data_IF_461040513126
#
_entry.id   IF_461040513126
#
_cell.length_a   1.000
_cell.length_b   1.000
_cell.length_c   1.000
_cell.angle_alpha   90.00
_cell.angle_beta   90.00
_cell.angle_gamma   90.00
#
_symmetry.space_group_name_H-M   'P 1'
#
loop_
_entity.id
_entity.type
_entity.pdbx_description
1 polymer ?
#
# COMPACT_ATOMS: atom_id res chain seq x y z
N UNK A 1 -11.81 42.72 -30.06
CA UNK A 1 -12.23 41.51 -29.50
C UNK A 1 -11.11 40.84 -29.19
N UNK A 2 -10.28 41.27 -27.91
CA UNK A 2 -8.78 40.58 -27.40
C UNK A 2 -8.81 39.27 -27.33
N UNK A 3 -7.97 38.70 -28.18
CA UNK A 3 -7.95 36.81 -27.54
C UNK A 3 -7.71 36.90 -26.42
N UNK A 4 -8.11 35.45 -26.12
CA UNK A 4 -8.31 35.42 -24.35
C UNK A 4 -6.35 34.60 -24.33
N UNK A 5 -5.81 35.13 -23.26
CA UNK A 5 -4.99 34.74 -22.34
C UNK A 5 -4.30 33.59 -22.85
N UNK A 6 -3.09 33.19 -23.47
CA UNK A 6 -2.82 32.13 -23.65
C UNK A 6 -2.31 31.41 -22.51
N UNK A 7 -2.77 30.25 -22.46
CA UNK A 7 -2.76 29.57 -20.43
C UNK A 7 -1.41 29.23 -21.27
N UNK A 8 -0.86 30.04 -19.96
CA UNK A 8 0.73 29.54 -19.77
C UNK A 8 1.23 27.99 -19.41
N UNK A 9 1.80 27.40 -20.85
CA UNK A 9 2.27 25.92 -20.32
C UNK A 9 2.56 25.58 -19.22
N UNK A 10 2.22 24.80 -18.28
CA UNK A 10 2.76 24.71 -17.11
C UNK A 10 4.41 24.02 -16.93
N UNK A 11 5.26 24.40 -16.16
CA UNK A 11 6.06 24.08 -15.83
C UNK A 11 6.67 22.58 -15.67
N UNK A 12 7.22 22.05 -17.00
CA UNK A 12 8.06 21.02 -16.17
C UNK A 12 8.89 20.58 -15.32
N UNK A 13 8.65 19.48 -14.16
CA UNK A 13 9.20 19.34 -13.43
C UNK A 13 10.37 18.31 -13.21
N UNK A 14 11.32 17.72 -13.18
CA UNK A 14 11.80 16.92 -13.22
C UNK A 14 12.09 15.73 -12.11
N UNK A 15 12.15 14.64 -11.71
CA UNK A 15 12.09 13.68 -10.63
C UNK A 15 13.76 14.05 -9.75
N UNK A 16 14.75 14.05 -11.09
CA UNK A 16 15.85 14.51 -10.11
C UNK A 16 16.04 16.02 -9.25
N UNK A 17 14.77 17.19 -9.84
CA UNK A 17 14.66 18.03 -9.08
C UNK A 17 13.82 18.23 -8.06
N UNK A 18 12.76 17.09 -7.91
CA UNK A 18 12.14 16.43 -7.29
C UNK A 18 13.03 15.95 -5.66
N UNK A 19 13.86 15.20 -6.05
CA UNK A 19 14.88 15.13 -5.20
C UNK A 19 15.66 15.57 -4.45
N UNK A 20 15.33 16.85 -5.07
CA UNK A 20 16.63 18.07 -4.40
C UNK A 20 15.75 18.47 -3.20
N UNK A 21 14.39 18.34 -3.34
CA UNK A 21 13.79 19.12 -2.17
C UNK A 21 13.99 18.35 -1.02
N UNK A 22 14.04 19.45 0.49
CA UNK A 22 14.50 18.74 1.67
C UNK A 22 13.28 19.05 2.55
N UNK A 23 12.45 19.41 2.01
CA UNK A 23 11.05 19.74 2.60
C UNK A 23 9.81 19.31 1.89
N UNK A 24 8.76 18.51 2.64
CA UNK A 24 7.55 17.77 2.14
C UNK A 24 7.15 19.23 1.18
N UNK A 25 6.67 19.01 -0.15
CA UNK A 25 6.22 19.70 -1.12
C UNK A 25 4.76 18.73 -1.89
N UNK A 26 4.27 20.14 -2.24
CA UNK A 26 3.28 19.63 -2.82
C UNK A 26 3.09 20.56 -4.16
N UNK A 27 2.70 19.89 -5.32
CA UNK A 27 2.42 20.59 -6.53
C UNK A 27 0.80 20.05 -7.20
N UNK A 28 0.70 20.86 -8.16
CA UNK A 28 -0.19 20.66 -9.29
C UNK A 28 -0.10 21.59 -10.86
N UNK A 29 -0.67 20.72 -11.78
CA UNK A 29 -0.34 21.26 -13.28
C UNK A 29 -1.48 22.22 -13.58
N UNK A 30 -2.97 22.07 -12.70
CA UNK A 30 -3.88 23.71 -12.52
C UNK A 30 -4.06 24.20 -11.51
N UNK A 31 -3.48 25.05 -10.74
CA UNK A 31 -4.06 25.53 -9.85
C UNK A 31 -5.69 26.49 -10.14
N UNK A 32 -6.59 26.20 -9.29
CA UNK A 32 -7.55 26.93 -9.26
C UNK A 32 -7.18 28.28 -8.67
N UNK A 33 -7.27 28.96 -9.66
CA UNK A 33 -7.58 30.70 -9.12
C UNK A 33 -8.38 31.23 -7.99
N UNK A 34 -7.10 31.55 -7.18
CA UNK A 34 -7.81 32.30 -6.01
C UNK A 34 -8.96 32.90 -6.47
N UNK A 35 -10.17 32.74 -6.01
CA UNK A 35 -11.22 33.38 -5.99
C UNK A 35 -11.16 34.80 -5.62
N UNK A 36 -11.46 35.54 -5.89
CA UNK A 36 -11.35 37.51 -5.12
C UNK A 36 -11.42 37.36 -3.99
N UNK A 37 -10.66 37.34 -2.82
CA UNK A 37 -10.11 37.23 -1.27
C UNK A 37 -11.58 38.46 -0.98
N UNK A 38 -12.69 38.68 -1.22
CA UNK A 38 -13.94 39.20 -0.04
C UNK A 38 -12.65 39.42 1.31
N UNK A 39 -11.91 40.89 1.05
CA UNK A 39 -11.52 41.31 2.48
C UNK A 39 -13.31 42.27 3.09
N UNK A 40 -13.45 40.82 3.72
CA UNK A 40 -14.56 41.44 5.14
C UNK A 40 -13.58 42.10 6.08
N UNK A 41 -13.66 43.10 6.15
CA UNK A 41 -12.75 44.15 7.13
C UNK A 41 -13.10 43.19 8.74
N UNK A 42 -12.49 42.75 9.22
CA UNK A 42 -12.25 42.74 10.84
C UNK A 42 -13.34 44.19 11.79
N UNK A 43 -14.58 43.93 12.01
CA UNK A 43 -14.98 44.10 13.05
C UNK A 43 -15.32 43.17 14.37
N UNK A 44 -14.13 44.16 14.88
CA UNK A 44 -13.91 43.21 16.49
C UNK A 44 -15.31 43.27 17.26
N UNK A 45 -15.24 41.81 17.32
CA UNK A 45 -16.43 41.85 19.09
C UNK A 45 -15.64 40.81 19.52
N UNK A 46 -15.19 40.55 20.92
CA UNK A 46 -14.67 39.85 21.46
C UNK A 46 -15.77 38.51 22.29
N UNK A 47 -15.02 37.39 22.27
CA UNK A 47 -16.23 36.20 23.32
C UNK A 47 -16.02 35.90 24.52
N UNK A 48 -16.79 36.00 25.53
CA UNK A 48 -16.58 36.34 26.95
C UNK A 48 -15.80 34.78 26.77
N UNK A 49 -14.63 34.60 27.85
CA UNK A 49 -14.06 33.29 28.76
C UNK A 49 -14.97 32.75 29.60
N UNK A 50 -15.17 30.84 29.23
CA UNK A 50 -15.54 29.97 30.00
C UNK A 50 -14.35 29.09 29.88
N UNK A 51 -14.36 28.67 31.31
CA UNK A 51 -12.84 27.95 31.78
C UNK A 51 -12.98 26.56 30.66
N UNK A 52 -11.44 26.44 30.45
CA UNK A 52 -10.41 25.38 29.74
C UNK A 52 -10.16 24.40 30.70
N UNK A 53 -10.82 23.18 31.30
CA UNK A 53 -9.89 21.89 31.80
C UNK A 53 -8.96 21.50 30.29
N UNK A 54 -7.65 21.74 31.07
CA UNK A 54 -6.21 21.19 29.86
C UNK A 54 -6.34 20.10 30.11
N UNK A 55 -5.92 19.75 28.77
CA UNK A 55 -5.52 18.46 28.45
C UNK A 55 -4.20 18.52 27.04
N UNK A 56 -3.47 18.90 27.30
CA UNK A 56 -2.31 18.95 26.72
C UNK A 56 -1.81 17.76 25.94
N UNK A 57 -2.58 17.29 24.46
CA UNK A 57 -1.96 16.68 23.85
C UNK A 57 -0.81 17.46 22.87
N UNK A 58 0.68 16.61 22.71
CA UNK A 58 1.22 17.90 21.67
C UNK A 58 0.80 17.24 20.38
N UNK A 59 -0.04 18.26 20.03
CA UNK A 59 -0.44 17.80 18.62
C UNK A 59 0.88 17.66 17.79
N UNK A 60 0.46 16.66 16.80
CA UNK A 60 1.93 16.22 15.90
C UNK A 60 1.66 17.95 14.68
N UNK A 61 2.60 17.96 14.60
CA UNK A 61 3.06 19.40 13.68
C UNK A 61 2.11 19.07 12.54
N UNK A 62 1.40 19.66 12.27
CA UNK A 62 0.05 19.49 11.40
C UNK A 62 0.22 20.59 10.47
N UNK A 63 1.72 20.70 10.07
CA UNK A 63 1.93 21.87 8.68
C UNK A 63 1.68 21.44 7.69
N UNK A 64 0.49 22.05 6.49
CA UNK A 64 0.48 21.94 5.39
C UNK A 64 1.77 21.62 4.28
N UNK A 65 1.71 20.45 3.75
CA UNK A 65 2.78 20.15 2.06
C UNK A 65 2.72 22.39 2.06
N UNK A 66 4.65 22.27 1.23
CA UNK A 66 4.74 23.39 0.80
C UNK A 66 4.45 23.61 -0.92
N UNK A 67 3.51 24.30 -0.80
CA UNK A 67 3.09 24.37 -2.20
C UNK A 67 3.71 25.11 -3.07
N UNK A 68 4.06 24.47 -4.21
CA UNK A 68 4.69 24.88 -5.22
C UNK A 68 3.78 26.33 -5.97
N UNK A 69 3.88 27.71 -5.83
CA UNK A 69 3.18 28.87 -6.42
C UNK A 69 2.83 28.64 -7.52
N UNK A 70 3.39 28.08 -8.64
CA UNK A 70 2.81 28.09 -9.83
C UNK A 70 2.36 26.68 -10.07
N UNK A 71 2.05 26.65 -11.60
CA UNK A 71 1.26 25.34 -11.95
C UNK A 71 2.85 24.80 -12.15
N UNK A 72 2.74 23.31 -11.63
CA UNK A 72 3.58 22.54 -11.87
C UNK A 72 3.21 21.02 -12.72
N UNK A 73 3.93 20.92 -13.53
CA UNK A 73 3.44 18.70 -14.24
C UNK A 73 4.99 17.73 -14.21
N UNK A 74 4.97 16.78 -13.15
CA UNK A 74 5.38 16.27 -12.97
C UNK A 74 5.42 14.96 -13.71
N UNK A 75 6.21 14.44 -15.13
CA UNK A 75 6.40 13.15 -15.66
C UNK A 75 7.31 12.04 -16.16
N UNK A 76 7.07 11.09 -16.06
CA UNK A 76 7.99 10.07 -15.81
C UNK A 76 7.26 8.48 -16.12
N UNK A 77 8.20 7.77 -16.55
CA UNK A 77 7.96 6.27 -16.82
C UNK A 77 8.02 5.65 -15.13
N UNK A 78 6.52 5.42 -15.23
CA UNK A 78 6.14 4.34 -14.00
C UNK A 78 6.59 2.39 -14.16
N UNK A 79 7.73 2.34 -13.42
CA UNK A 79 8.15 0.91 -13.45
C UNK A 79 7.73 0.15 -12.60
N UNK A 80 8.22 -1.05 -11.98
CA UNK A 80 7.91 -1.98 -10.79
C UNK A 80 9.18 -1.68 -9.80
N UNK A 81 9.24 -2.02 -8.74
CA UNK A 81 9.75 -1.44 -7.64
C UNK A 81 11.16 -2.30 -8.22
N UNK A 82 12.56 -1.58 -7.34
CA UNK A 82 13.71 -2.43 -7.77
C UNK A 82 13.81 -2.93 -6.83
N UNK A 83 15.12 -4.00 -7.24
CA UNK A 83 15.16 -5.11 -5.64
C UNK A 83 15.53 -4.55 -4.54
N UNK A 84 15.76 -3.23 -4.62
CA UNK A 84 16.46 -2.26 -2.84
C UNK A 84 15.15 -1.76 -2.65
N UNK A 85 14.22 -1.41 -3.40
CA UNK A 85 13.00 -0.48 -3.04
C UNK A 85 12.15 -1.30 -2.35
N UNK A 86 11.14 -0.40 -2.09
CA UNK A 86 9.70 -0.86 -1.26
C UNK A 86 8.73 -1.57 -1.85
N UNK A 87 9.22 -3.07 -2.39
CA UNK A 87 8.69 -4.18 -3.06
C UNK A 87 6.81 -4.37 -2.73
N UNK A 88 6.49 -4.00 -1.38
CA UNK A 88 5.36 -4.18 -0.88
C UNK A 88 4.38 -3.44 -1.28
N UNK A 89 4.39 -2.35 -1.35
CA UNK A 89 3.61 -1.04 -2.01
C UNK A 89 3.21 -0.21 -3.38
N UNK A 90 4.82 0.26 -3.11
CA UNK A 90 5.30 1.42 -4.00
C UNK A 90 5.81 0.94 -5.23
N UNK A 91 5.33 1.81 -6.70
CA UNK A 91 6.54 1.62 -8.13
C UNK A 91 7.46 2.73 -7.93
N UNK A 92 8.02 2.57 -8.78
CA UNK A 92 8.85 3.57 -9.68
C UNK A 92 8.85 4.30 -10.20
N UNK A 93 8.44 5.92 -9.81
CA UNK A 93 8.59 6.55 -11.45
C UNK A 93 10.27 7.39 -11.33
N UNK A 94 10.28 7.04 -12.50
CA UNK A 94 11.88 7.53 -13.31
C UNK A 94 11.91 8.27 -14.24
N UNK A 95 12.69 9.01 -14.07
CA UNK A 95 12.57 10.48 -15.15
C UNK A 95 13.38 9.62 -16.33
N UNK A 96 12.35 10.56 -17.93
CA UNK A 96 12.60 9.93 -19.28
C UNK A 96 14.34 10.49 -19.69
N UNK A 97 14.85 11.64 -18.97
CA UNK A 97 15.85 12.16 -18.99
C UNK A 97 17.10 12.13 -18.19
N UNK A 98 16.64 11.21 -17.25
CA UNK A 98 18.03 11.05 -16.03
C UNK A 98 17.38 9.36 -14.81
N UNK A 99 18.89 8.85 -14.61
CA UNK A 99 18.57 7.65 -14.52
C UNK A 99 17.91 7.97 -12.48
N UNK A 100 17.94 9.25 -12.12
CA UNK A 100 16.91 9.26 -11.19
C UNK A 100 15.66 8.58 -11.31
N UNK A 101 14.80 8.18 -9.75
CA UNK A 101 13.89 7.57 -9.76
C UNK A 101 13.39 7.49 -8.09
N UNK A 102 12.26 7.64 -7.52
CA UNK A 102 10.98 7.94 -6.36
C UNK A 102 10.40 6.46 -6.52
N UNK A 103 10.27 6.92 -4.97
CA UNK A 103 9.17 5.55 -4.49
C UNK A 103 7.38 6.32 -5.02
N UNK A 104 6.56 5.53 -6.15
CA UNK A 104 5.74 6.13 -6.68
C UNK A 104 4.38 5.33 -5.68
N UNK A 105 3.10 5.88 -5.24
CA UNK A 105 1.92 5.31 -5.21
C UNK A 105 0.89 6.26 -5.61
N UNK A 106 0.38 5.47 -6.22
CA UNK A 106 -0.99 6.36 -7.59
C UNK A 106 -2.24 5.83 -6.85
N UNK A 107 -3.07 6.88 -6.45
CA UNK A 107 -4.59 6.70 -6.90
C UNK A 107 -4.88 6.42 -8.05
N UNK A 108 -6.11 5.54 -7.95
CA UNK A 108 -6.61 5.58 -8.99
C UNK A 108 -5.83 4.65 -10.57
N UNK A 109 -5.24 3.65 -9.72
CA UNK A 109 -3.95 2.77 -10.07
C UNK A 109 -4.81 1.95 -11.45
N UNK A 110 -4.24 2.10 -12.63
CA UNK A 110 -4.55 1.51 -13.76
C UNK A 110 -3.03 0.56 -14.25
N UNK A 111 -3.25 -1.05 -14.22
CA UNK A 111 -1.95 -1.61 -14.42
C UNK A 111 -1.20 -1.38 -15.56
N UNK A 112 -2.35 -1.05 -16.88
CA UNK A 112 -1.68 -0.74 -18.07
C UNK A 112 -0.70 0.49 -18.16
N UNK A 113 -0.26 0.98 -17.17
CA UNK A 113 0.62 2.38 -17.34
C UNK A 113 1.63 1.86 -16.86
N UNK A 114 1.78 0.37 -16.59
CA UNK A 114 3.23 0.06 -16.37
C UNK A 114 4.19 0.20 -17.32
N UNK A 115 5.51 0.56 -17.61
CA UNK A 115 6.50 0.69 -18.53
C UNK A 115 5.86 1.75 -19.12
N UNK A 116 5.10 2.15 -19.35
CA UNK A 116 4.81 3.78 -20.05
C UNK A 116 4.89 4.77 -19.14
N UNK A 117 5.35 6.69 -19.42
CA UNK A 117 4.87 7.78 -19.67
C UNK A 117 4.01 8.13 -19.14
N UNK A 118 3.80 8.34 -17.79
CA UNK A 118 2.77 9.54 -17.27
C UNK A 118 2.94 10.80 -16.85
N UNK A 119 1.85 11.57 -16.64
CA UNK A 119 2.06 13.07 -16.25
C UNK A 119 1.27 13.03 -14.95
N UNK A 120 1.80 13.64 -13.81
CA UNK A 120 1.75 13.37 -13.26
C UNK A 120 0.74 14.99 -12.89
N UNK A 121 -0.76 15.07 -12.16
CA UNK A 121 -1.42 16.64 -12.35
C UNK A 121 -1.39 16.86 -11.08
N UNK A 122 -1.21 16.27 -10.28
CA UNK A 122 -1.36 16.94 -8.62
C UNK A 122 -0.70 15.65 -8.01
N UNK A 123 0.27 16.24 -6.88
CA UNK A 123 1.31 15.39 -6.21
C UNK A 123 1.08 15.81 -5.09
N UNK A 124 1.58 14.75 -4.04
CA UNK A 124 2.81 15.59 -2.75
C UNK A 124 3.89 14.51 -2.96
N UNK A 125 5.02 14.94 -2.51
CA UNK A 125 6.61 14.30 -2.35
C UNK A 125 6.94 14.76 -1.24
N UNK A 126 7.54 13.63 -0.68
CA UNK A 126 7.85 13.49 1.12
C UNK A 126 9.10 13.01 0.52
N UNK A 127 10.46 14.04 1.07
CA UNK A 127 11.76 13.99 1.04
C UNK A 127 12.24 12.62 1.89
N UNK A 128 13.33 11.80 1.89
CA UNK A 128 13.53 10.92 2.27
C UNK A 128 14.48 11.58 3.79
N UNK A 129 13.71 10.80 4.75
CA UNK A 129 14.42 11.07 6.27
C UNK A 129 15.57 10.53 6.51
N UNK A 130 16.04 9.54 6.09
CA UNK A 130 17.30 9.00 6.27
C UNK A 130 18.47 9.10 4.55
N UNK A 131 19.38 8.99 4.87
CA UNK A 131 20.41 9.01 3.48
C UNK A 131 20.67 8.15 2.26
N UNK A 132 20.03 7.31 3.13
CA UNK A 132 19.76 5.48 1.99
C UNK A 132 18.26 4.97 1.68
N UNK A 133 17.22 6.07 2.44
CA UNK A 133 15.69 5.59 2.01
C UNK A 133 15.43 7.04 0.59
N UNK A 134 14.59 6.14 -0.31
CA UNK A 134 14.22 6.79 -1.26
C UNK A 134 13.10 7.63 -0.75
N UNK A 135 12.55 9.26 -2.05
CA UNK A 135 11.86 10.24 -1.17
C UNK A 135 10.62 9.39 -1.61
N UNK A 136 9.61 9.97 -1.35
CA UNK A 136 8.17 9.41 -1.98
C UNK A 136 7.48 10.18 -2.35
N UNK A 137 7.03 9.67 -3.72
CA UNK A 137 5.64 10.85 -4.67
C UNK A 137 4.29 10.08 -4.52
N UNK A 138 3.60 10.96 -4.02
CA UNK A 138 1.95 10.32 -3.58
C UNK A 138 1.68 11.28 -4.95
N UNK A 139 0.75 11.04 -5.80
CA UNK A 139 0.52 10.92 -7.02
C UNK A 139 -1.07 10.72 -6.99
N UNK A 140 -1.54 12.42 -7.02
CA UNK A 140 -2.97 12.11 -6.31
C UNK A 140 -3.84 12.34 -8.04
N UNK A 141 -3.28 12.96 -9.00
CA UNK A 141 -4.26 12.50 -9.99
C UNK A 141 -3.10 12.61 -11.19
N UNK A 142 -3.34 11.72 -12.02
CA UNK A 142 -2.51 11.58 -13.18
C UNK A 142 -3.08 10.86 -14.62
N UNK A 143 -2.36 11.31 -15.44
CA UNK A 143 -2.83 10.77 -16.70
C UNK A 143 -1.91 10.12 -17.82
N UNK A 144 -2.06 9.22 -18.71
CA UNK A 144 -0.98 8.77 -19.83
C UNK A 144 -0.74 10.00 -20.71
N UNK A 145 0.78 10.16 -20.41
CA UNK A 145 1.83 11.15 -21.71
C UNK A 145 0.83 11.03 -23.43
N UNK A 146 0.80 9.92 -23.47
CA UNK A 146 0.30 9.92 -24.81
C UNK A 146 -0.85 10.41 -24.89
N UNK A 147 -1.60 10.84 -25.48
CA UNK A 147 -2.72 11.67 -26.17
C UNK A 147 -3.80 10.02 -26.88
N UNK A 148 -4.64 10.30 -26.36
CA UNK A 148 -5.47 9.31 -26.67
C UNK A 148 -5.95 9.09 -28.16
N UNK A 149 -5.13 8.51 -29.31
CA UNK A 149 -5.12 7.94 -29.99
C UNK A 149 -6.63 7.81 -30.38
N UNK A 150 -7.15 7.73 -31.61
CA UNK A 150 -8.16 7.53 -32.13
C UNK A 150 -8.67 6.11 -32.06
N UNK A 151 -9.72 6.09 -30.78
CA UNK A 151 -10.72 5.12 -30.28
C UNK A 151 -10.54 3.72 -31.20
N UNK A 152 -9.58 2.50 -30.57
CA UNK A 152 -10.02 1.75 -31.44
C UNK A 152 -11.21 0.87 -31.64
N UNK A 153 -11.58 0.93 -32.46
CA UNK A 153 -13.33 0.67 -33.03
C UNK A 153 -13.52 -0.64 -31.92
N UNK A 154 -15.13 -0.88 -31.60
CA UNK A 154 -14.99 -1.87 -30.41
C UNK A 154 -14.81 -3.37 -31.01
N UNK A 155 -14.12 -3.77 -30.07
CA UNK A 155 -12.99 -4.75 -29.80
C UNK A 155 -12.33 -5.05 -28.83
N UNK A 156 -12.56 -3.90 -27.76
CA UNK A 156 -11.52 -4.20 -26.80
C UNK A 156 -11.82 -5.78 -25.80
N UNK A 157 -10.81 -6.57 -25.77
CA UNK A 157 -10.48 -7.56 -25.50
C UNK A 157 -10.74 -7.45 -23.55
N UNK A 158 -11.56 -8.36 -23.68
CA UNK A 158 -12.32 -8.34 -21.87
C UNK A 158 -11.10 -8.54 -20.97
N UNK A 159 -9.61 -9.04 -21.16
CA UNK A 159 -8.75 -8.52 -20.39
C UNK A 159 -7.71 -7.80 -21.29
N UNK A 160 -7.02 -6.83 -20.56
CA UNK A 160 -5.58 -6.43 -20.98
C UNK A 160 -4.69 -6.94 -20.21
N UNK A 161 -3.64 -7.33 -21.06
CA UNK A 161 -2.24 -8.23 -20.74
C UNK A 161 -1.00 -7.58 -20.88
N UNK A 162 -0.48 -7.96 -19.59
CA UNK A 162 1.16 -7.44 -19.18
C UNK A 162 1.86 -8.47 -19.39
N UNK A 163 3.14 -8.59 -20.23
CA UNK A 163 4.05 -9.51 -19.77
C UNK A 163 4.64 -9.49 -18.40
N UNK A 164 4.90 -10.64 -17.57
CA UNK A 164 5.47 -10.51 -16.36
C UNK A 164 7.17 -9.81 -16.25
N UNK A 165 7.65 -10.43 -17.16
CA UNK A 165 9.04 -10.25 -17.75
C UNK A 165 9.30 -10.66 -19.35
N UNK A 166 9.94 -9.09 -19.57
CA UNK A 166 10.09 -8.76 -20.59
C UNK A 166 11.24 -8.87 -21.90
N UNK A 167 11.09 -10.40 -21.47
CA UNK A 167 12.18 -11.08 -22.06
C UNK A 167 11.29 -11.77 -23.49
N UNK A 168 11.97 -12.08 -24.30
CA UNK A 168 11.44 -12.50 -25.74
C UNK A 168 10.64 -13.68 -25.81
N UNK A 169 9.38 -13.73 -25.98
CA UNK A 169 8.19 -14.63 -25.30
C UNK A 169 8.32 -15.27 -26.40
N UNK A 170 9.17 -16.55 -25.68
CA UNK A 170 9.02 -18.34 -26.45
C UNK A 170 7.61 -18.64 -26.70
N UNK A 171 7.17 -18.84 -27.86
CA UNK A 171 5.89 -19.94 -28.30
C UNK A 171 5.45 -20.50 -27.05
N UNK A 172 4.22 -20.09 -26.55
CA UNK A 172 3.46 -20.77 -25.88
C UNK A 172 3.40 -22.56 -26.03
N UNK A 173 4.04 -23.26 -25.26
CA UNK A 173 3.82 -24.72 -25.36
C UNK A 173 2.35 -24.54 -24.63
N UNK A 174 1.67 -25.75 -25.11
CA UNK A 174 0.25 -26.27 -24.87
C UNK A 174 0.36 -26.52 -23.37
N UNK A 175 1.60 -27.29 -22.73
CA UNK A 175 1.84 -27.41 -21.37
C UNK A 175 1.62 -26.45 -20.04
N UNK A 176 1.69 -25.68 -20.59
CA UNK A 176 1.54 -24.29 -19.77
C UNK A 176 0.52 -23.75 -18.44
N UNK A 177 0.47 -24.29 -17.74
CA UNK A 177 -0.75 -23.83 -16.37
C UNK A 177 -1.17 -22.08 -16.47
N UNK A 178 -2.62 -22.54 -16.60
CA UNK A 178 -3.50 -20.55 -16.43
C UNK A 178 -4.41 -21.10 -15.43
N UNK A 179 -4.88 -20.25 -14.99
CA UNK A 179 -6.43 -19.65 -14.06
C UNK A 179 -6.58 -18.62 -14.15
N UNK A 180 -7.54 -18.50 -14.29
CA UNK A 180 -8.71 -16.99 -14.22
C UNK A 180 -9.91 -17.08 -13.35
N UNK A 181 -9.58 -16.33 -12.27
CA UNK A 181 -9.63 -15.92 -10.90
C UNK A 181 -10.19 -14.27 -10.34
N UNK A 182 -11.18 -14.34 -9.33
CA UNK A 182 -10.87 -13.39 -8.24
C UNK A 182 -10.05 -13.49 -7.81
N UNK A 183 -8.74 -12.26 -7.62
CA UNK A 183 -7.67 -12.50 -6.11
C UNK A 183 -8.18 -11.63 -5.20
N UNK A 184 -8.27 -12.98 -3.88
CA UNK A 184 -8.94 -12.77 -2.68
C UNK A 184 -7.69 -12.11 -1.91
N UNK A 185 -6.86 -12.85 -1.70
CA UNK A 185 -5.15 -11.81 -0.80
C UNK A 185 -3.95 -11.63 -1.61
N UNK A 186 -3.20 -11.24 -0.93
CA UNK A 186 -1.78 -11.17 -2.06
C UNK A 186 -0.93 -11.25 -0.48
N UNK A 187 -0.14 -12.50 -0.25
CA UNK A 187 0.93 -11.90 0.46
C UNK A 187 1.92 -11.17 0.25
N UNK A 188 2.38 -10.66 1.72
CA UNK A 188 3.89 -9.97 1.64
C UNK A 188 5.04 -10.94 0.86
N UNK A 189 5.72 -9.93 0.24
CA UNK A 189 6.69 -11.04 -0.15
C UNK A 189 8.07 -11.39 0.76
N UNK A 190 8.22 -12.64 0.60
CA UNK A 190 9.13 -13.92 1.83
C UNK A 190 10.02 -14.41 0.95
N UNK A 191 11.14 -14.78 1.58
CA UNK A 191 12.36 -15.46 1.18
C UNK A 191 12.10 -17.17 1.61
N UNK A 192 12.10 -18.14 0.37
CA UNK A 192 12.23 -19.48 0.80
C UNK A 192 13.64 -20.26 0.63
N UNK A 193 14.18 -20.77 1.29
CA UNK A 193 15.62 -21.42 1.23
C UNK A 193 15.46 -22.41 -0.03
N UNK A 194 15.66 -22.19 -0.74
CA UNK A 194 16.53 -23.54 -2.29
C UNK A 194 17.19 -24.55 -1.86
N UNK A 195 16.16 -25.82 -1.85
CA UNK A 195 17.20 -27.27 -1.31
C UNK A 195 18.50 -26.97 -2.34
N UNK A 196 18.88 -26.52 -3.22
CA UNK A 196 19.69 -27.24 -4.65
C UNK A 196 20.74 -25.83 -5.17
N UNK A 197 19.74 -24.08 -4.41
CA UNK A 197 20.81 -23.28 -5.30
C UNK A 197 21.40 -22.13 -4.18
N UNK A 198 22.39 -21.65 -3.65
CA UNK A 198 23.07 -20.70 -3.03
C UNK A 198 22.62 -19.66 -1.99
N UNK A 199 21.38 -19.22 -2.83
CA UNK A 199 20.45 -18.11 -2.96
C UNK A 199 19.00 -18.54 -2.60
N UNK A 200 18.34 -18.03 -1.91
CA UNK A 200 16.94 -17.81 -1.37
C UNK A 200 16.23 -17.15 -2.68
N UNK A 201 14.82 -18.05 -2.86
CA UNK A 201 13.59 -17.86 -4.15
C UNK A 201 13.37 -16.64 -3.05
N UNK A 202 13.12 -15.39 -3.70
CA UNK A 202 12.08 -14.48 -2.82
C UNK A 202 11.18 -14.25 -4.19
N UNK A 203 9.87 -14.07 -3.19
CA UNK A 203 8.17 -14.15 -3.62
C UNK A 203 7.25 -13.80 -2.64
N UNK A 204 6.01 -13.81 -3.46
CA UNK A 204 5.04 -14.00 -3.09
C UNK A 204 4.03 -15.06 -3.17
N UNK A 205 2.70 -15.28 -2.49
CA UNK A 205 1.71 -15.93 -3.40
C UNK A 205 0.07 -15.08 -3.24
N UNK A 206 -0.07 -15.19 -4.36
CA UNK A 206 -1.27 -15.01 -4.46
C UNK A 206 -2.26 -16.34 -4.20
N UNK A 207 -3.71 -15.95 -3.48
CA UNK A 207 -5.08 -16.58 -3.27
C UNK A 207 -6.13 -15.96 -4.16
N UNK A 208 -6.25 -17.15 -4.94
CA UNK A 208 -7.10 -16.80 -6.14
C UNK A 208 -8.64 -17.45 -5.84
N UNK A 209 -9.78 -16.84 -6.11
CA UNK A 209 -11.24 -17.98 -6.39
C UNK A 209 -11.23 -18.09 -7.71
N UNK A 210 -10.97 -19.19 -8.38
CA UNK A 210 -10.77 -19.23 -9.71
C UNK A 210 -12.23 -19.82 -10.35
N UNK A 211 -12.38 -19.67 -11.50
CA UNK A 211 -13.93 -19.93 -12.42
C UNK A 211 -12.98 -21.64 -12.46
N UNK A 212 -14.02 -22.86 -12.21
CA UNK A 212 -13.82 -24.01 -12.76
C UNK A 212 -14.30 -24.17 -13.82
N UNK A 213 -15.10 -23.45 -15.11
CA UNK A 213 -15.58 -23.45 -16.48
C UNK A 213 -14.18 -24.44 -17.21
N UNK A 214 -14.68 -25.45 -18.34
CA UNK A 214 -13.75 -25.83 -18.86
C UNK A 214 -12.73 -24.81 -19.96
N UNK A 215 -13.91 -23.86 -20.42
CA UNK A 215 -13.42 -22.82 -21.44
C UNK A 215 -12.26 -22.32 -20.72
N UNK A 216 -12.51 -21.36 -19.61
CA UNK A 216 -11.57 -20.73 -18.83
C UNK A 216 -9.94 -21.84 -18.20
N UNK A 217 -10.00 -22.94 -18.80
CA UNK A 217 -8.70 -23.98 -18.44
C UNK A 217 -7.47 -23.86 -19.79
N UNK A 218 -8.96 -23.23 -20.89
CA UNK A 218 -8.04 -23.50 -22.17
C UNK A 218 -7.87 -21.89 -23.11
N UNK A 219 -8.77 -21.19 -22.78
CA UNK A 219 -8.78 -19.95 -23.57
C UNK A 219 -8.87 -19.11 -22.28
N UNK A 220 -8.68 -17.82 -22.95
CA UNK A 220 -8.68 -16.21 -21.84
C UNK A 220 -10.37 -15.77 -21.94
N UNK A 221 -11.23 -15.83 -21.14
CA UNK A 221 -12.18 -15.13 -21.26
C UNK A 221 -12.26 -14.04 -21.97
N UNK A 222 -13.57 -14.06 -22.79
CA UNK A 222 -14.29 -13.11 -23.33
C UNK A 222 -15.48 -12.27 -23.17
N UNK A 223 -15.94 -12.52 -21.88
CA UNK A 223 -16.77 -12.23 -21.07
C UNK A 223 -17.07 -12.21 -19.46
N UNK A 224 -17.11 -12.03 -18.87
CA UNK A 224 -17.43 -12.23 -17.49
C UNK A 224 -19.04 -12.88 -16.89
N UNK A 225 -19.82 -13.29 -18.29
CA UNK A 225 -21.32 -13.88 -18.07
C UNK A 225 -20.97 -15.84 -17.80
N UNK A 226 -21.36 -16.04 -16.74
CA UNK A 226 -21.72 -17.56 -16.60
C UNK A 226 -20.40 -18.25 -16.27
N UNK A 227 -19.29 -17.07 -15.58
CA UNK A 227 -18.70 -17.84 -14.52
C UNK A 227 -18.30 -17.88 -13.47
N UNK A 228 -18.39 -19.08 -12.64
CA UNK A 228 -18.82 -19.40 -11.24
C UNK A 228 -17.21 -19.53 -10.56
N UNK A 229 -16.91 -18.63 -9.70
CA UNK A 229 -15.73 -18.67 -9.01
C UNK A 229 -16.18 -19.12 -7.33
N UNK A 230 -15.54 -20.71 -7.46
CA UNK A 230 -15.94 -21.64 -6.65
C UNK A 230 -14.34 -22.41 -6.09
N UNK A 231 -13.80 -22.29 -6.97
CA UNK A 231 -12.35 -23.14 -7.15
C UNK A 231 -11.27 -22.37 -6.52
N UNK A 232 -10.61 -22.54 -4.85
CA UNK A 232 -9.42 -21.85 -4.40
C UNK A 232 -8.51 -22.62 -4.97
N UNK A 233 -6.95 -21.43 -5.63
CA UNK A 233 -6.04 -21.59 -6.07
C UNK A 233 -5.04 -21.11 -5.17
N UNK A 234 -3.24 -21.01 -5.21
CA UNK A 234 -2.53 -20.09 -4.55
C UNK A 234 -1.37 -20.45 -5.85
N UNK A 235 -1.20 -19.02 -6.42
CA UNK A 235 -0.07 -18.97 -7.51
C UNK A 235 0.62 -18.36 -6.52
N UNK A 236 2.44 -19.11 -6.67
CA UNK A 236 3.58 -18.30 -6.40
C UNK A 236 4.32 -17.94 -7.56
N UNK A 237 4.59 -16.14 -7.37
CA UNK A 237 5.38 -15.23 -8.15
C UNK A 237 6.63 -14.96 -7.17
N UNK A 238 7.66 -15.70 -8.24
CA UNK A 238 9.02 -15.78 -7.77
C UNK A 238 9.88 -15.19 -8.64
N UNK A 239 10.90 -14.67 -7.73
CA UNK A 239 12.15 -13.77 -8.52
C UNK A 239 11.88 -12.58 -9.23
N UNK A 240 11.77 -12.45 -10.52
CA UNK A 240 11.22 -11.39 -10.94
C UNK A 240 9.90 -11.13 -11.26
N UNK A 241 9.13 -11.76 -11.21
CA UNK A 241 7.56 -11.77 -10.96
C UNK A 241 7.55 -11.73 -9.89
N UNK A 242 7.80 -11.36 -8.54
CA UNK A 242 8.23 -10.86 -7.00
C UNK A 242 7.93 -9.05 -6.87
N UNK A 243 8.41 -8.99 -8.32
CA UNK A 243 8.17 -7.25 -8.46
C UNK A 243 6.82 -6.92 -8.83
N UNK A 244 5.83 -7.97 -9.13
CA UNK A 244 4.37 -7.77 -9.37
C UNK A 244 3.57 -7.49 -8.09
N UNK A 245 4.24 -7.91 -6.67
CA UNK A 245 3.16 -7.38 -5.51
C UNK A 245 2.40 -6.06 -5.60
N UNK A 246 3.01 -5.42 -5.20
CA UNK A 246 1.79 -3.86 -5.59
C UNK A 246 0.96 -3.76 -6.42
N UNK A 247 1.47 -4.31 -8.04
CA UNK A 247 0.43 -4.62 -8.80
C UNK A 247 -1.13 -5.27 -8.79
N UNK A 248 -0.43 -6.88 -8.01
CA UNK A 248 -1.66 -7.65 -7.69
C UNK A 248 -2.31 -7.30 -6.29
N UNK A 249 -1.59 -6.62 -5.58
CA UNK A 249 -2.03 -6.19 -4.11
C UNK A 249 -3.11 -5.00 -4.62
N UNK A 250 -3.07 -4.29 -5.38
CA UNK A 250 -4.05 -3.71 -5.72
C UNK A 250 -5.13 -3.86 -7.05
N UNK A 251 -5.16 -5.16 -7.13
CA UNK A 251 -6.13 -5.74 -7.92
C UNK A 251 -7.03 -6.95 -6.94
N UNK A 252 -6.85 -6.84 -5.79
CA UNK A 252 -7.71 -7.37 -4.75
C UNK A 252 -9.21 -7.55 -5.07
N UNK A 253 -9.93 -8.30 -5.21
CA UNK A 253 -11.17 -8.16 -5.73
C UNK A 253 -11.68 -7.84 -7.20
N UNK A 254 -10.21 -7.66 -8.00
CA UNK A 254 -10.79 -8.07 -9.12
C UNK A 254 -10.51 -9.36 -10.41
N UNK A 255 -10.83 -9.57 -10.92
CA UNK A 255 -10.57 -10.83 -11.79
C UNK A 255 -9.25 -10.48 -12.77
N UNK A 256 -8.57 -11.73 -12.31
CA UNK A 256 -7.23 -11.95 -12.89
C UNK A 256 -7.07 -13.24 -13.76
N UNK A 257 -6.81 -13.24 -15.37
CA UNK A 257 -5.89 -14.36 -15.68
C UNK A 257 -4.66 -14.33 -15.36
N UNK A 258 -4.02 -15.83 -15.22
CA UNK A 258 -2.50 -15.88 -15.00
C UNK A 258 -1.99 -16.58 -15.91
N UNK A 259 -1.76 -16.81 -17.17
CA UNK A 259 -0.97 -17.50 -17.84
C UNK A 259 0.60 -18.27 -17.87
N UNK A 260 0.93 -19.18 -18.40
CA UNK A 260 2.45 -19.30 -18.53
C UNK A 260 3.44 -19.99 -17.31
N UNK A 261 2.31 -20.25 -16.43
CA UNK A 261 2.75 -21.38 -14.91
C UNK A 261 3.22 -22.15 -14.90
N UNK A 262 4.07 -22.73 -14.28
CA UNK A 262 4.28 -23.97 -14.30
C UNK A 262 3.83 -24.91 -12.95
N UNK A 263 3.56 -26.21 -13.01
CA UNK A 263 3.54 -27.19 -11.79
C UNK A 263 4.21 -27.32 -11.23
N UNK A 264 4.76 -27.22 -10.14
CA UNK A 264 6.11 -27.60 -9.03
C UNK A 264 5.31 -27.98 -8.11
N UNK A 265 5.93 -29.75 -7.55
CA UNK A 265 5.67 -29.66 -6.19
C UNK A 265 6.78 -29.27 -5.38
N UNK A 266 6.10 -28.81 -4.32
CA UNK A 266 6.59 -27.84 -2.92
C UNK A 266 6.49 -28.53 -2.05
N UNK A 267 7.19 -29.06 -0.72
CA UNK A 267 7.17 -29.53 0.37
C UNK A 267 7.23 -28.65 1.31
N UNK A 268 5.99 -28.95 2.22
CA UNK A 268 5.97 -28.26 3.59
C UNK A 268 6.14 -28.47 4.72
N UNK A 269 7.69 -28.44 4.76
CA UNK A 269 8.14 -29.05 6.20
C UNK A 269 7.62 -30.82 6.35
N UNK A 270 7.22 -31.11 7.40
CA UNK A 270 6.24 -32.15 7.86
C UNK A 270 5.32 -32.15 7.28
N UNK A 271 4.47 -31.47 6.63
CA UNK A 271 3.56 -31.50 6.29
C UNK A 271 3.12 -31.92 5.38
N UNK A 272 4.35 -32.64 4.58
CA UNK A 272 4.10 -33.20 3.18
C UNK A 272 4.29 -32.35 1.62
N UNK A 273 4.25 -32.50 0.38
CA UNK A 273 4.44 -32.21 -0.60
C UNK A 273 2.85 -31.90 -1.50
N UNK A 274 3.09 -30.55 -2.02
CA UNK A 274 1.64 -30.08 -2.72
C UNK A 274 2.30 -29.60 -4.02
N UNK A 275 0.93 -29.99 -5.08
CA UNK A 275 1.39 -29.19 -6.07
C UNK A 275 0.99 -27.49 -6.04
N UNK A 276 1.87 -26.88 -6.33
CA UNK A 276 1.64 -25.58 -6.70
C UNK A 276 1.91 -25.01 -8.10
N UNK A 277 1.17 -24.36 -8.31
CA UNK A 277 1.27 -23.02 -9.63
C UNK A 277 2.35 -21.59 -9.54
N UNK A 278 3.07 -21.90 -9.90
CA UNK A 278 4.73 -21.30 -10.45
C UNK A 278 4.75 -19.76 -10.96
N UNK A 279 4.96 -19.44 -10.98
CA UNK A 279 5.44 -18.06 -12.14
C UNK A 279 6.77 -18.74 -12.78
N UNK A 280 6.83 -18.22 -14.09
CA UNK A 280 7.59 -18.63 -15.19
C UNK A 280 8.03 -17.79 -15.68
N UNK A 281 9.22 -17.38 -16.63
CA UNK A 281 9.25 -16.37 -17.45
C UNK A 281 8.60 -16.20 -18.50
N UNK A 282 7.76 -17.13 -18.73
CA UNK A 282 6.86 -17.30 -19.74
C UNK A 282 5.04 -16.50 -19.24
N UNK A 283 5.44 -16.21 -17.66
CA UNK A 283 3.41 -15.81 -17.53
C UNK A 283 3.26 -14.53 -17.41
N UNK A 284 2.35 -14.41 -17.91
CA UNK A 284 1.48 -13.44 -18.45
C UNK A 284 0.16 -12.65 -17.07
N UNK A 285 0.33 -12.25 -17.07
CA UNK A 285 -0.59 -11.35 -16.37
C UNK A 285 -1.44 -10.35 -16.81
N UNK A 286 -3.40 -10.53 -16.87
CA UNK A 286 -3.98 -9.89 -17.46
C UNK A 286 -5.90 -9.39 -16.72
N UNK A 287 -5.83 -8.98 -17.04
CA UNK A 287 -7.30 -8.26 -15.65
C UNK A 287 -8.16 -7.45 -16.69
N UNK A 288 -9.52 -7.44 -15.86
CA UNK A 288 -10.18 -6.53 -16.91
C UNK A 288 -10.33 -5.56 -16.48
N UNK A 289 -10.38 -4.19 -17.02
CA UNK A 289 -10.02 -2.77 -16.72
C UNK A 289 -11.84 -2.36 -16.15
N UNK A 290 -12.74 -2.82 -16.67
CA UNK A 290 -14.43 -2.79 -16.96
C UNK A 290 -15.06 -3.61 -15.52
N UNK A 291 -14.46 -4.31 -15.25
CA UNK A 291 -15.26 -5.49 -14.30
C UNK A 291 -15.43 -5.19 -13.00
N UNK A 292 -16.34 -4.20 -12.19
CA UNK A 292 -16.43 -4.20 -11.07
C UNK A 292 -17.11 -5.44 -10.52
N UNK A 293 -16.57 -5.81 -10.10
CA UNK A 293 -16.72 -7.65 -9.70
C UNK A 293 -16.94 -7.09 -8.16
N UNK A 294 -18.25 -7.21 -7.86
CA UNK A 294 -18.70 -7.41 -6.36
C UNK A 294 -18.01 -8.80 -5.64
N UNK A 295 -16.45 -8.80 -5.08
CA UNK A 295 -16.50 -10.15 -4.10
C UNK A 295 -17.43 -10.78 -3.66
N UNK A 296 -17.41 -12.38 -3.81
CA UNK A 296 -18.27 -12.71 -2.88
C UNK A 296 -17.83 -12.51 -1.13
N UNK A 297 -18.78 -12.16 -0.64
CA UNK A 297 -18.39 -11.50 1.37
C UNK A 297 -18.63 -12.81 1.55
N UNK A 298 -17.22 -13.42 2.25
CA UNK A 298 -16.81 -14.44 2.69
C UNK A 298 -17.11 -14.58 4.55
N UNK A 299 -18.61 -14.55 4.28
CA UNK A 299 -19.34 -14.19 5.82
C UNK A 299 -19.08 -15.15 6.90
N UNK A 300 -18.43 -16.35 6.52
CA UNK A 300 -18.31 -17.38 7.89
C UNK A 300 -17.35 -16.39 9.08
N UNK A 301 -18.26 -16.90 10.01
CA UNK A 301 -17.84 -16.18 11.32
C UNK A 301 -16.47 -17.28 12.10
N UNK A 302 -15.39 -16.33 12.54
CA UNK A 302 -14.30 -16.52 12.71
C UNK A 302 -12.62 -17.22 12.07
N UNK A 303 -13.60 -16.04 10.29
CA UNK A 303 -12.06 -16.17 9.64
C UNK A 303 -11.67 -14.43 9.33
N UNK A 304 -10.63 -14.10 9.17
CA UNK A 304 -10.44 -12.54 8.26
C UNK A 304 -10.72 -12.50 7.34
N UNK A 305 -12.24 -12.30 7.92
CA UNK A 305 -12.95 -11.51 6.02
C UNK A 305 -13.20 -10.28 6.05
N UNK A 306 -12.99 -9.18 7.38
CA UNK A 306 -13.23 -8.38 7.16
C UNK A 306 -13.02 -7.16 6.53
N UNK A 307 -13.78 -5.87 6.36
CA UNK A 307 -13.49 -5.03 5.23
C UNK A 307 -13.74 -3.62 5.80
N UNK A 308 -12.80 -2.93 6.00
CA UNK A 308 -13.15 -1.59 7.10
C UNK A 308 -12.44 -0.16 5.87
N UNK A 309 -12.93 0.51 6.01
CA UNK A 309 -12.52 1.80 5.41
C UNK A 309 -12.43 3.12 6.58
N UNK A 310 -11.40 3.99 6.74
CA UNK A 310 -11.66 4.63 7.94
C UNK A 310 -10.46 6.00 7.69
N UNK A 311 -10.48 7.04 8.74
CA UNK A 311 -9.57 7.77 8.53
C UNK A 311 -8.50 7.70 9.56
N UNK A 312 -7.33 7.78 9.26
CA UNK A 312 -5.96 7.40 10.47
C UNK A 312 -6.18 9.01 11.32
N UNK A 313 -6.56 8.35 12.07
CA UNK A 313 -6.36 9.90 13.29
C UNK A 313 -4.71 9.51 14.05
N UNK A 314 -4.33 8.46 14.35
CA UNK A 314 -2.97 8.54 14.96
C UNK A 314 -2.78 7.10 14.78
N UNK A 315 -0.81 7.50 14.76
CA UNK A 315 -0.23 6.24 14.61
C UNK A 315 1.13 6.14 15.88
N UNK A 316 0.99 5.10 16.36
CA UNK A 316 1.86 4.90 17.66
C UNK A 316 2.37 3.53 17.40
N UNK A 317 3.96 3.48 18.36
CA UNK A 317 4.88 2.51 18.47
C UNK A 317 5.27 2.38 16.58
N UNK A 318 5.67 3.00 16.06
CA UNK A 318 6.24 3.20 14.17
C UNK A 318 5.55 2.43 13.67
N UNK A 319 4.33 2.92 13.87
CA UNK A 319 3.23 1.86 12.56
C UNK A 319 2.52 0.88 12.75
N UNK A 320 2.62 0.10 13.76
CA UNK A 320 2.47 -1.32 14.74
C UNK A 320 0.87 -1.12 15.04
N UNK A 321 0.58 0.27 15.76
CA UNK A 321 -1.14 0.62 16.38
C UNK A 321 -1.17 2.02 15.40
N UNK A 322 -2.56 1.97 15.00
CA UNK A 322 -2.95 2.85 13.95
C UNK A 322 -3.95 3.04 13.88
N UNK A 323 -4.80 4.27 14.66
CA UNK A 323 -5.94 4.94 15.41
C UNK A 323 -7.22 4.87 14.29
N UNK A 324 -8.03 4.92 13.66
CA UNK A 324 -9.03 4.67 12.84
C UNK A 324 -10.82 5.21 13.35
N UNK A 325 -10.94 6.74 12.71
CA UNK A 325 -12.52 7.15 13.18
C UNK A 325 -12.63 7.20 14.72
N UNK A 326 -11.45 7.46 15.11
CA UNK A 326 -11.37 7.69 17.05
C UNK A 326 -11.61 5.98 17.71
N UNK A 327 -12.61 5.63 17.23
CA UNK A 327 -12.83 4.37 18.17
C UNK A 327 -12.25 2.86 17.73
N UNK A 328 -11.95 2.71 16.26
CA UNK A 328 -11.61 1.86 15.41
C UNK A 328 -9.59 1.70 15.69
N UNK A 329 -9.31 0.72 16.34
CA UNK A 329 -7.79 0.55 16.22
C UNK A 329 -7.27 -0.70 15.63
N UNK A 330 -6.22 -0.49 14.22
CA UNK A 330 -5.65 -1.48 13.37
C UNK A 330 -4.47 -1.73 14.42
N UNK A 331 -4.30 -2.77 14.26
CA UNK A 331 -3.16 -3.64 15.29
C UNK A 331 -2.57 -4.20 13.98
N UNK A 332 -0.84 -4.00 13.48
CA UNK A 332 -0.14 -4.33 12.44
C UNK A 332 1.02 -5.38 13.22
N UNK A 333 0.03 -6.85 13.39
CA UNK A 333 1.38 -7.28 14.59
C UNK A 333 1.93 -8.39 13.66
N UNK A 334 1.87 -8.64 12.26
CA UNK A 334 2.77 -9.30 11.42
C UNK A 334 4.31 -8.48 11.17
N UNK A 335 5.43 -8.97 11.43
CA UNK A 335 6.52 -8.26 10.84
C UNK A 335 6.66 -8.22 9.70
N UNK A 336 6.08 -8.79 8.79
CA UNK A 336 6.50 -8.70 7.55
C UNK A 336 5.45 -7.82 6.83
N UNK A 337 4.07 -7.52 7.24
CA UNK A 337 3.60 -6.71 6.99
C UNK A 337 4.11 -4.98 7.63
N UNK A 338 5.24 -4.41 6.68
CA UNK A 338 5.41 -2.87 6.56
C UNK A 338 4.55 -2.11 6.39
N UNK A 339 4.22 -1.01 6.85
CA UNK A 339 3.68 -0.01 6.94
C UNK A 339 3.86 0.28 5.61
N UNK A 340 2.86 0.86 4.53
CA UNK A 340 2.95 1.91 3.09
C UNK A 340 3.33 3.00 3.86
N UNK A 341 4.66 3.55 2.74
CA UNK A 341 4.85 4.90 3.12
C UNK A 341 3.90 6.11 3.10
N UNK A 342 2.65 6.26 2.97
CA UNK A 342 1.62 7.14 2.40
C UNK A 342 0.43 6.41 3.46
N UNK A 343 0.93 5.43 4.21
CA UNK A 343 0.29 5.60 5.88
C UNK A 343 0.31 6.71 6.68
N UNK A 344 -0.19 7.82 7.10
CA UNK A 344 -0.16 8.82 7.64
C UNK A 344 -1.51 9.15 8.09
N UNK A 345 -0.92 10.26 9.69
CA UNK A 345 -2.26 10.57 9.39
C UNK A 345 -2.87 11.88 8.95
N UNK A 346 -4.23 11.39 8.84
CA UNK A 346 -5.11 12.15 7.88
C UNK A 346 -5.65 11.22 6.31
N UNK A 347 -4.55 10.42 6.13
CA UNK A 347 -5.02 9.27 5.20
C UNK A 347 -6.26 8.44 5.00
N UNK A 348 -7.15 8.37 4.25
CA UNK A 348 -8.06 7.03 4.52
C UNK A 348 -7.36 6.92 3.48
N UNK A 349 -8.02 4.84 4.49
CA UNK A 349 -7.01 3.80 3.97
C UNK A 349 -8.71 3.08 4.23
N UNK A 350 -8.24 1.93 3.40
CA UNK A 350 -9.22 0.41 3.46
C UNK A 350 -8.26 -1.14 3.85
N UNK A 351 -8.75 -1.30 5.16
CA UNK A 351 -7.96 -2.83 5.95
C UNK A 351 -8.99 -3.85 5.10
N UNK A 352 -9.08 -4.73 4.70
CA UNK A 352 -9.34 -6.10 4.29
C UNK A 352 -8.43 -7.29 4.61
N UNK A 353 -9.66 -8.22 5.10
CA UNK A 353 -9.54 -9.31 5.58
C UNK A 353 -8.35 -9.06 7.03
N UNK A 354 -9.19 -8.65 7.92
CA UNK A 354 -8.24 -8.82 8.97
C UNK A 354 -9.63 -9.63 10.25
N UNK A 355 -9.14 -9.75 11.37
CA UNK A 355 -9.92 -10.27 12.99
C UNK A 355 -10.49 -9.42 13.60
N UNK A 356 -11.75 -9.30 14.03
CA UNK A 356 -12.40 -8.31 14.71
C UNK A 356 -12.24 -8.73 16.50
N UNK A 357 -11.74 -7.87 16.96
CA UNK A 357 -12.02 -7.87 18.51
C UNK A 357 -13.09 -6.38 19.57
N UNK A 358 -13.92 -6.72 20.21
CA UNK A 358 -14.36 -5.48 20.27
C UNK A 358 -13.85 -5.69 22.01
N UNK A 359 -13.38 -4.65 22.80
CA UNK A 359 -12.45 -4.55 23.69
C UNK A 359 -13.81 -3.07 24.46
N UNK A 360 -14.30 -3.97 25.55
CA UNK A 360 -15.38 -2.67 26.14
C UNK A 360 -14.39 -2.09 27.21
N UNK A 361 -14.42 -1.06 27.62
CA UNK A 361 -13.77 -0.53 28.52
C UNK A 361 -15.15 -0.16 29.49
N UNK A 362 -14.66 0.45 30.93
CA UNK A 362 -15.89 1.15 31.56
C UNK A 362 -16.39 2.11 30.99
N UNK A 363 -15.17 2.80 30.31
CA UNK A 363 -15.35 4.60 29.82
C UNK A 363 -16.12 4.61 28.17
N UNK A 364 -15.40 3.79 27.57
CA UNK A 364 -15.82 3.67 26.10
C UNK A 364 -15.69 2.02 25.44
N UNK A 365 -15.85 1.71 24.31
CA UNK A 365 -15.63 0.65 23.51
C UNK A 365 -14.54 0.82 22.28
N UNK A 366 -13.79 -0.13 22.31
CA UNK A 366 -12.75 0.04 20.92
C UNK A 366 -13.22 -0.77 20.24
N UNK A 367 -13.00 -0.64 19.26
CA UNK A 367 -12.49 -2.34 17.80
C UNK A 367 -11.78 -2.33 17.41
N UNK A 368 -10.86 -3.40 18.00
CA UNK A 368 -9.52 -3.57 17.68
C UNK A 368 -9.87 -4.52 15.79
N UNK A 369 -8.98 -3.97 15.03
CA UNK A 369 -8.65 -4.64 13.88
C UNK A 369 -7.35 -5.54 13.94
N UNK A 370 -7.40 -6.83 14.09
CA UNK A 370 -6.20 -7.51 14.38
C UNK A 370 -6.20 -7.92 12.87
N UNK A 371 -4.46 -7.65 12.08
CA UNK A 371 -3.93 -8.09 10.91
C UNK A 371 -3.57 -9.93 11.11
N UNK A 372 -3.78 -9.83 9.91
CA UNK A 372 -2.83 -11.39 9.76
C UNK A 372 -2.55 -11.60 8.48
N UNK A 373 -1.65 -12.68 8.02
CA UNK A 373 -0.93 -13.01 6.93
C UNK A 373 -1.79 -12.48 5.55
N UNK A 374 -2.85 -12.57 5.53
CA UNK A 374 -4.26 -12.15 4.29
C UNK A 374 -4.65 -11.00 4.47
N UNK A 375 -4.17 -10.43 5.10
CA UNK A 375 -4.77 -8.72 5.27
C UNK A 375 -4.18 -7.98 4.43
N UNK A 376 -4.59 -6.79 3.77
CA UNK A 376 -4.59 -5.91 2.75
C UNK A 376 -4.95 -4.76 3.46
N UNK A 377 -3.93 -3.65 2.91
CA UNK A 377 -3.87 -2.17 3.63
C UNK A 377 -4.23 -1.26 2.29
N UNK A 378 -5.02 -0.90 1.59
CA UNK A 378 -4.41 0.44 0.23
C UNK A 378 -5.03 1.00 1.11
N UNK A 379 -4.50 2.59 0.40
CA UNK A 379 -4.59 4.11 0.15
C UNK A 379 -5.46 4.46 -0.75
N UNK A 380 -6.53 4.59 -0.11
CA UNK A 380 -7.66 5.52 -0.94
C UNK A 380 -7.75 7.18 -1.03
N UNK A 381 -7.21 7.65 -0.11
CA UNK A 381 -6.85 9.14 -0.47
C UNK A 381 -5.46 9.58 0.35
N UNK A 382 -4.70 10.46 -0.25
CA UNK A 382 -3.31 10.97 0.98
C UNK A 382 -3.75 11.91 2.00
N UNK A 383 -3.05 11.88 2.80
CA UNK A 383 -2.82 12.94 3.99
C UNK A 383 -2.56 14.34 3.61
N UNK A 384 -2.99 15.09 3.50
CA UNK A 384 -2.77 16.58 3.36
C UNK A 384 -1.79 17.37 4.29
N UNK A 385 -1.53 16.87 5.60
CA UNK A 385 -0.81 17.68 6.57
C UNK A 385 0.87 16.64 6.21
N UNK A 386 1.88 17.78 6.69
CA UNK A 386 3.12 16.86 6.81
C UNK A 386 3.37 16.42 8.57
N UNK A 387 2.74 15.23 8.31
CA UNK A 387 2.79 13.79 9.60
C UNK A 387 3.91 13.21 8.92
N UNK A 388 4.83 13.05 9.85
CA UNK A 388 5.50 12.00 9.81
C UNK A 388 5.54 10.44 9.34
N UNK A 389 6.38 10.33 8.07
CA UNK A 389 6.31 9.39 7.45
C UNK A 389 6.92 7.74 9.40
N UNK A 390 5.87 6.83 9.91
CA UNK A 390 6.25 6.26 11.04
C UNK A 390 6.93 5.01 10.16
N UNK A 391 8.14 5.23 9.28
CA UNK A 391 8.90 3.65 8.88
C UNK A 391 8.96 2.70 10.17
N UNK A 392 8.54 1.67 10.45
CA UNK A 392 8.78 0.27 11.05
C UNK A 392 10.72 0.02 10.89
N UNK A 393 11.16 0.29 11.78
CA UNK A 393 12.86 -0.31 12.13
C UNK A 393 12.34 -1.41 12.61
N UNK A 394 13.56 -2.05 12.04
CA UNK A 394 13.51 -4.13 12.63
C UNK A 394 13.51 -3.59 13.83
N UNK A 395 12.56 -4.05 14.60
CA UNK A 395 12.35 -3.97 16.05
C UNK A 395 12.88 -5.51 16.96
N UNK A 396 14.16 -5.64 16.70
CA UNK A 396 14.86 -6.64 17.49
C UNK A 396 14.92 -6.50 18.69
N UNK A 397 14.46 -5.68 19.29
CA UNK A 397 14.44 -5.58 20.78
C UNK A 397 13.78 -6.35 21.71
N UNK A 398 13.67 -6.19 22.99
CA UNK A 398 12.79 -7.09 23.85
C UNK A 398 11.33 -7.00 23.99
N UNK A 399 10.82 -5.84 23.77
CA UNK A 399 9.44 -5.79 23.43
C UNK A 399 9.13 -6.65 22.41
N UNK A 400 10.10 -6.39 21.43
CA UNK A 400 9.91 -6.67 20.08
C UNK A 400 9.56 -8.58 19.87
N UNK A 401 10.34 -8.91 21.08
CA UNK A 401 9.91 -10.53 21.35
C UNK A 401 8.80 -10.84 22.29
N UNK A 402 8.48 -10.13 23.41
CA UNK A 402 7.59 -10.39 24.60
C UNK A 402 6.12 -9.94 23.77
N UNK A 403 5.59 -9.00 22.98
CA UNK A 403 4.63 -8.56 22.18
C UNK A 403 4.43 -9.91 21.30
N UNK A 404 5.28 -10.77 20.78
CA UNK A 404 5.17 -12.18 19.81
C UNK A 404 4.39 -13.05 20.81
N UNK A 405 4.38 -12.84 22.17
CA UNK A 405 3.96 -13.86 22.99
C UNK A 405 2.87 -13.76 23.43
N UNK A 406 2.07 -12.61 23.31
CA UNK A 406 0.53 -11.98 23.45
C UNK A 406 -0.15 -12.31 22.53
N UNK A 407 -1.75 -12.63 22.93
CA UNK A 407 -2.84 -12.42 22.26
C UNK A 407 -3.18 -11.27 21.88
N UNK A 408 -4.05 -11.37 21.02
CA UNK A 408 -4.03 -9.56 20.49
C UNK A 408 -4.28 -8.65 21.80
N UNK A 409 -4.90 -8.75 22.06
CA UNK A 409 -5.95 -7.87 23.08
C UNK A 409 -4.67 -7.35 24.12
N UNK A 410 -3.71 -8.31 24.34
CA UNK A 410 -2.80 -8.28 25.06
C UNK A 410 -1.55 -7.58 24.46
N UNK A 411 -1.37 -7.74 23.43
CA UNK A 411 -0.63 -6.93 22.52
C UNK A 411 -0.42 -5.52 22.28
N UNK A 412 -2.22 -5.42 22.48
CA UNK A 412 -2.85 -3.92 21.75
C UNK A 412 -2.84 -3.12 23.22
N UNK A 413 -2.87 -4.14 24.52
CA UNK A 413 -3.03 -3.01 25.97
C UNK A 413 -1.25 -2.95 26.04
N UNK A 414 -0.28 -3.56 25.63
CA UNK A 414 1.33 -4.11 26.03
C UNK A 414 1.89 -2.12 24.45
N UNK A 415 1.32 -2.12 23.83
CA UNK A 415 2.25 -1.58 23.02
C UNK A 415 1.61 -0.07 23.33
N UNK A 416 0.11 0.22 23.95
CA UNK A 416 -0.48 1.62 24.22
C UNK A 416 0.14 1.82 25.52
N UNK A 417 0.55 0.74 25.99
CA UNK A 417 1.07 1.44 27.85
C UNK A 417 2.58 2.12 27.49
N UNK A 418 2.96 0.99 26.53
CA UNK A 418 4.18 1.52 26.40
C UNK A 418 4.18 3.06 25.85
N UNK A 419 3.07 3.54 24.45
CA UNK A 419 3.15 4.63 24.05
C UNK A 419 3.09 5.58 25.34
N UNK A 420 2.13 5.48 26.15
CA UNK A 420 1.53 6.44 26.99
C UNK A 420 2.76 6.71 27.74
N UNK A 421 3.55 5.60 28.40
CA UNK A 421 5.08 6.02 29.05
C UNK A 421 5.77 6.45 28.14
N UNK A 422 5.77 6.42 26.88
CA UNK A 422 6.93 7.19 26.40
C UNK A 422 6.51 8.33 26.33
N UNK A 423 5.12 9.00 25.98
CA UNK A 423 4.65 10.37 26.76
C UNK A 423 4.91 11.15 27.31
N UNK A 424 4.04 10.55 28.91
CA UNK A 424 4.36 10.80 30.20
C UNK A 424 5.71 11.05 30.63
N UNK A 425 6.83 10.50 30.17
CA UNK A 425 8.28 10.18 30.47
C UNK A 425 9.01 11.06 30.03
N UNK A 426 8.37 11.33 28.28
CA UNK A 426 9.43 11.72 27.35
C UNK A 426 10.33 11.38 27.00
N UNK A 427 10.46 9.85 27.08
CA UNK A 427 11.74 8.56 26.76
C UNK A 427 11.75 8.64 25.26
N UNK A 428 13.02 8.58 24.92
CA UNK A 428 13.43 8.67 23.53
C UNK A 428 13.63 7.28 22.77
N UNK A 429 13.81 6.37 24.18
CA UNK A 429 14.56 5.14 23.18
C UNK A 429 13.65 4.21 23.90
N UNK A 430 13.23 3.07 22.91
CA UNK A 430 13.00 1.77 23.52
C UNK A 430 13.89 1.24 24.59
N UNK A 431 14.82 1.41 24.50
CA UNK A 431 15.91 0.58 25.75
C UNK A 431 15.60 1.47 26.93
N UNK A 432 15.43 2.85 27.01
CA UNK A 432 15.43 2.36 28.19
C UNK A 432 14.00 2.66 29.22
N UNK A 433 12.60 2.17 28.66
CA UNK A 433 12.21 1.33 29.21
C UNK A 433 12.25 -0.07 29.13
N UNK A 434 12.18 -0.59 28.44
CA UNK A 434 12.29 -2.34 28.28
C UNK A 434 13.84 -2.98 28.51
N UNK A 435 14.84 -1.87 28.40
CA UNK A 435 15.85 -2.42 29.38
C UNK A 435 16.63 -3.44 27.88
N UNK A 436 17.93 -3.59 28.11
CA UNK A 436 18.97 -3.90 27.11
C UNK A 436 19.27 -5.78 27.16
N UNK A 437 19.46 -6.48 26.14
CA UNK A 437 19.67 -7.92 26.18
C UNK A 437 20.61 -8.04 27.88
N UNK A 438 21.39 -7.57 28.21
CA UNK A 438 21.77 -7.49 29.45
C UNK A 438 21.21 -6.91 30.95
N UNK A 439 20.16 -6.28 30.75
CA UNK A 439 19.91 -5.55 31.75
C UNK A 439 18.16 -5.20 31.88
N UNK A 440 17.69 -6.03 32.19
CA UNK A 440 15.82 -5.96 32.34
C UNK A 440 15.82 -4.41 33.50
N UNK A 441 14.79 -3.35 33.09
CA UNK A 441 14.29 -2.31 33.64
C UNK A 441 12.99 -2.52 33.46
N UNK A 442 12.33 -1.89 34.54
CA UNK A 442 11.25 -1.62 35.01
C UNK A 442 9.79 -2.33 34.11
N UNK A 443 9.86 -1.75 32.84
CA UNK A 443 8.88 -2.56 32.39
C UNK A 443 8.91 -4.39 31.96
N UNK A 444 9.15 -5.17 32.77
CA UNK A 444 9.23 -6.57 32.61
C UNK A 444 8.31 -6.81 34.54
N UNK A 445 8.47 -5.72 35.07
CA UNK A 445 7.31 -6.01 36.52
C UNK A 445 6.00 -5.38 36.18
N UNK A 446 6.05 -4.76 35.50
CA UNK A 446 4.48 -3.86 34.74
C UNK A 446 3.26 -5.10 34.58
N UNK A 447 4.04 -6.09 34.51
CA UNK A 447 2.76 -7.24 33.94
C UNK A 447 2.53 -8.04 34.62
N UNK A 448 3.07 -8.18 36.07
CA UNK A 448 2.47 -9.08 37.16
C UNK A 448 1.19 -8.42 37.54
#
# INVERSE_FOLDING_TARGET
>A
MEPPPEASTPRRLAVADLLRLRRPTTGASSLLSPSPSHSSAASTSQPRKKPKLSATNPAPTTAPFAPIPHPVLLAGTLSLPSADACRNHCLSLTDPSSAASVCCYLLDFDPAVIGREILVLAWNYLPSVRQHEAGVLEAVRWRLAEAPGPVPVPGLSFLAAIPLNSVDAEPALPTRGRVFGMVRSVSVVFSVPHATQKSDLVGFIAEMMCCGCRQCKLSQPESDRGHKFEMEKFVYFVDLASRWRPVLARLIGRPVSVTGLKKKMVSVGKKGSYTMLVSSTATMVSWCPSYVGVPPLDELPGKCSGVYTGVVSGIHMQGMLVELDEIVWLLIDDKRLVPSHSLRVGAVISVKKFRVVRLNFAWTTVVLLGTCSKTSITINAFSVVDSKCHTRAENNGLLGKSVNFLELPGKFWMLLLTSCFKQKFKLDSKKEIWGSKKEARIGSHLCC
#
